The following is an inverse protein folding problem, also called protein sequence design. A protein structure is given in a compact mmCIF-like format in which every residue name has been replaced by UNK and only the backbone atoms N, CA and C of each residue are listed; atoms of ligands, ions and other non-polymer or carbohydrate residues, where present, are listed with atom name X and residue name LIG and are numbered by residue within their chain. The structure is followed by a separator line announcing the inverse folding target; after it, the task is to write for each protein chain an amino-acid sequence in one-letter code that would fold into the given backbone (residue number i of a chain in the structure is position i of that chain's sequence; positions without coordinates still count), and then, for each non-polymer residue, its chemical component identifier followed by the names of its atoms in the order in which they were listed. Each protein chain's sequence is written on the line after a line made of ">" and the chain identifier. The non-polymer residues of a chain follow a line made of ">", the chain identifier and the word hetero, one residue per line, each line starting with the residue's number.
data_IF_505433798355
#
_entry.id   IF_505433798355
#
_cell.length_a   1.000
_cell.length_b   1.000
_cell.length_c   1.000
_cell.angle_alpha   90.00
_cell.angle_beta   90.00
_cell.angle_gamma   90.00
#
_symmetry.space_group_name_H-M   'P 1'
#
loop_
_entity.id
_entity.type
_entity.pdbx_description
1 polymer ?
#
# COMPACT_ATOMS: atom_id res chain seq x y z
N UNK A 1 7.43 -8.58 21.95
CA UNK A 1 8.49 -6.80 21.38
C UNK A 1 10.23 -7.85 21.52
N UNK A 2 10.46 -7.79 20.14
CA UNK A 2 11.56 -7.73 19.54
C UNK A 2 11.78 -6.80 18.42
N UNK A 3 12.78 -5.70 19.04
CA UNK A 3 12.84 -4.68 17.96
C UNK A 3 13.95 -4.41 17.48
N UNK A 4 13.98 -4.40 16.21
CA UNK A 4 15.82 -4.29 15.65
C UNK A 4 15.83 -3.05 14.93
N UNK A 5 16.97 -2.60 15.11
CA UNK A 5 17.07 -1.50 14.75
C UNK A 5 17.95 -1.64 13.06
N UNK A 6 17.30 -1.22 11.67
CA UNK A 6 17.91 -1.18 10.54
C UNK A 6 18.79 0.10 10.45
N UNK A 7 20.18 -0.09 9.86
CA UNK A 7 21.13 0.71 9.56
C UNK A 7 21.59 0.62 8.08
N UNK A 8 21.18 2.20 7.87
CA UNK A 8 21.56 2.61 6.26
C UNK A 8 22.83 2.50 5.62
N UNK A 9 23.64 2.48 4.73
CA UNK A 9 24.59 2.77 4.21
C UNK A 9 25.52 3.64 4.90
N UNK A 10 25.15 4.19 5.13
CA UNK A 10 26.19 5.21 6.00
C UNK A 10 26.20 5.00 7.57
N UNK A 11 25.63 3.48 8.11
CA UNK A 11 26.05 3.06 9.30
C UNK A 11 25.17 3.61 10.11
N UNK A 12 24.06 4.83 9.99
CA UNK A 12 22.89 5.63 10.64
C UNK A 12 22.05 4.63 10.81
N UNK A 13 20.99 4.57 12.16
CA UNK A 13 19.83 3.74 12.15
C UNK A 13 18.45 4.79 11.23
N UNK A 14 18.12 4.07 10.39
CA UNK A 14 17.17 4.46 9.17
C UNK A 14 15.91 4.01 9.40
N UNK A 15 15.60 3.18 10.01
CA UNK A 15 14.40 2.25 10.76
C UNK A 15 14.29 1.58 11.82
N UNK A 16 13.49 1.11 11.99
CA UNK A 16 13.06 -0.10 12.94
C UNK A 16 11.91 -1.12 12.42
N UNK A 17 12.67 -2.47 12.99
CA UNK A 17 11.90 -3.70 12.58
C UNK A 17 10.70 -3.86 13.80
N UNK A 18 9.55 -3.81 13.33
CA UNK A 18 8.34 -4.37 14.86
C UNK A 18 7.81 -5.58 13.80
N UNK A 19 7.67 -6.54 14.87
CA UNK A 19 6.93 -7.55 13.89
C UNK A 19 5.42 -7.38 13.93
N UNK A 20 4.86 -7.80 13.34
CA UNK A 20 3.18 -7.10 13.03
C UNK A 20 2.41 -7.48 14.11
N UNK A 21 2.27 -8.81 14.88
CA UNK A 21 1.66 -9.17 15.83
C UNK A 21 1.71 -8.32 17.07
N UNK A 22 3.42 -7.67 17.19
CA UNK A 22 3.86 -6.45 18.16
C UNK A 22 3.37 -5.10 17.85
N UNK A 23 3.15 -5.30 16.85
CA UNK A 23 2.77 -3.72 15.86
C UNK A 23 1.11 -3.82 15.96
N UNK A 24 0.07 -4.53 15.66
CA UNK A 24 -1.03 -4.81 16.08
C UNK A 24 -1.39 -4.29 17.78
N UNK A 25 -0.60 -4.88 18.53
CA UNK A 25 -0.88 -4.51 19.88
C UNK A 25 -0.74 -2.98 20.27
N UNK A 26 0.29 -2.86 19.36
CA UNK A 26 0.51 -1.18 19.98
C UNK A 26 -0.25 -0.37 19.11
N UNK A 27 -1.52 -0.65 17.90
CA UNK A 27 -2.53 0.22 17.50
C UNK A 27 -3.50 0.33 18.43
N UNK A 28 -3.56 -1.41 19.32
CA UNK A 28 -4.69 -0.93 20.30
C UNK A 28 -4.36 -0.33 21.39
N UNK A 29 -3.28 -0.33 21.78
CA UNK A 29 -3.13 0.66 23.25
C UNK A 29 -2.63 2.22 22.83
N UNK A 30 -2.54 2.25 21.53
CA UNK A 30 -2.39 3.79 21.30
C UNK A 30 -2.70 4.32 20.26
N UNK A 31 -4.46 4.95 20.53
CA UNK A 31 -5.34 5.81 19.76
C UNK A 31 -4.82 5.87 18.91
N UNK A 32 -4.00 7.05 19.19
CA UNK A 32 -3.22 8.20 18.57
C UNK A 32 -2.37 7.74 17.09
N UNK A 33 -2.25 6.46 17.16
CA UNK A 33 -1.65 5.32 15.70
C UNK A 33 -2.44 5.54 14.76
N UNK A 34 -3.30 5.12 15.00
CA UNK A 34 -4.41 4.84 14.12
C UNK A 34 -4.90 6.10 13.42
N UNK A 35 -5.01 7.23 14.01
CA UNK A 35 -5.02 8.95 13.35
C UNK A 35 -3.74 9.02 12.15
N UNK A 36 -2.80 8.49 12.51
CA UNK A 36 -1.86 8.42 11.20
C UNK A 36 -1.95 7.56 10.49
N UNK A 37 -3.01 6.00 10.07
CA UNK A 37 -3.27 5.30 9.48
C UNK A 37 -4.40 5.74 8.05
N UNK A 38 -3.97 5.75 6.92
CA UNK A 38 -4.67 6.03 5.95
C UNK A 38 -6.13 4.39 6.28
N UNK A 39 -7.18 5.39 6.25
CA UNK A 39 -8.43 4.16 6.17
C UNK A 39 -8.30 3.51 5.51
N UNK A 40 -8.57 1.74 5.63
CA UNK A 40 -8.66 0.48 4.92
C UNK A 40 -9.42 0.90 3.81
N UNK A 41 -9.21 0.67 2.92
CA UNK A 41 -10.68 0.70 1.69
C UNK A 41 -11.63 -0.34 2.04
N UNK A 42 -12.83 0.27 2.10
CA UNK A 42 -14.10 -0.46 2.24
C UNK A 42 -14.12 -1.51 0.64
N UNK A 43 -15.06 -3.17 1.33
CA UNK A 43 -14.86 -3.88 0.26
C UNK A 43 -15.72 -3.53 -1.59
N UNK A 44 -16.69 -1.82 -1.07
CA UNK A 44 -17.23 -1.64 -1.65
C UNK A 44 -16.34 -0.98 -2.81
N UNK A 45 -15.51 0.00 -2.20
CA UNK A 45 -14.01 0.25 -2.98
C UNK A 45 -13.21 0.08 -3.77
N UNK A 46 -13.17 -1.55 -3.15
CA UNK A 46 -11.41 -2.64 -3.83
C UNK A 46 -12.73 -2.90 -5.15
N UNK A 47 -13.93 -3.26 -4.80
CA UNK A 47 -14.61 -3.49 -5.93
C UNK A 47 -14.89 -2.79 -7.05
N UNK A 48 -15.47 -1.60 -6.64
CA UNK A 48 -15.14 -0.22 -8.06
C UNK A 48 -14.30 -0.50 -8.45
N UNK A 49 -12.98 0.29 -7.70
CA UNK A 49 -11.91 -0.05 -8.47
C UNK A 49 -11.28 -1.48 -9.23
N UNK A 50 -11.75 -2.30 -9.02
CA UNK A 50 -11.76 -3.94 -9.98
C UNK A 50 -12.82 -3.84 -11.19
N UNK A 51 -13.95 -3.02 -10.90
CA UNK A 51 -14.85 -3.09 -12.17
C UNK A 51 -14.22 -1.49 -13.53
N UNK A 52 -14.00 -0.37 -12.63
CA UNK A 52 -13.02 0.06 -13.17
C UNK A 52 -12.01 -0.29 -14.56
N UNK A 53 -11.20 -1.02 -13.30
CA UNK A 53 -9.91 -1.47 -14.59
C UNK A 53 -10.28 -2.40 -15.10
N UNK A 54 -11.36 -3.55 -15.34
CA UNK A 54 -12.07 -4.33 -16.16
C UNK A 54 -12.38 -3.63 -17.70
N UNK A 55 -12.76 -2.68 -17.03
CA UNK A 55 -13.76 -1.70 -18.11
C UNK A 55 -12.66 -1.02 -18.87
N UNK A 56 -11.44 -0.34 -18.60
CA UNK A 56 -10.39 -0.14 -18.76
C UNK A 56 -9.62 -0.92 -19.61
N UNK A 57 -9.45 -2.22 -19.51
CA UNK A 57 -8.73 -3.51 -20.56
C UNK A 57 -9.74 -3.70 -21.30
N UNK A 58 -11.30 -3.63 -21.39
CA UNK A 58 -11.86 -3.73 -22.66
C UNK A 58 -11.97 -2.87 -23.78
N UNK A 59 -11.79 -1.43 -23.34
CA UNK A 59 -11.33 -0.10 -24.10
C UNK A 59 -9.87 -0.45 -25.05
N UNK A 60 -9.14 -0.69 -24.11
CA UNK A 60 -7.26 -0.90 -24.65
C UNK A 60 -7.67 -2.26 -25.52
N UNK A 61 -8.31 -3.26 -24.97
CA UNK A 61 -8.68 -4.54 -26.19
C UNK A 61 -9.16 -4.16 -27.31
N UNK A 62 -10.51 -3.39 -27.18
CA UNK A 62 -11.13 -2.46 -28.75
C UNK A 62 -10.04 -1.41 -29.54
N UNK A 63 -9.41 -1.29 -29.05
CA UNK A 63 -8.38 0.01 -29.36
C UNK A 63 -8.51 0.81 -29.62
N UNK A 64 -9.53 1.08 -28.70
CA UNK A 64 -10.26 2.84 -28.10
C UNK A 64 -9.24 3.47 -27.19
N UNK A 65 -8.69 3.29 -26.28
CA UNK A 65 -7.18 3.48 -25.56
C UNK A 65 -6.12 2.59 -25.66
N UNK A 66 -4.91 3.46 -26.18
CA UNK A 66 -3.95 2.87 -25.35
C UNK A 66 -3.54 2.42 -24.25
N UNK A 67 -2.74 1.58 -23.79
CA UNK A 67 -2.81 0.45 -22.72
C UNK A 67 -1.31 1.19 -22.33
N UNK A 68 -1.17 1.65 -20.94
CA UNK A 68 0.20 1.91 -20.61
C UNK A 68 1.10 0.73 -20.19
N UNK A 69 2.33 0.70 -19.94
CA UNK A 69 3.12 -0.21 -19.95
C UNK A 69 3.19 -0.08 -18.52
N UNK A 70 3.68 -1.24 -17.76
CA UNK A 70 4.13 -2.07 -16.42
C UNK A 70 5.00 -0.74 -15.61
N UNK A 71 6.08 -0.47 -16.88
CA UNK A 71 6.79 0.78 -15.88
C UNK A 71 5.93 1.78 -15.41
N UNK A 72 5.24 2.40 -16.78
CA UNK A 72 4.47 3.36 -16.11
C UNK A 72 3.72 3.23 -15.04
N UNK A 73 3.27 2.15 -14.90
CA UNK A 73 2.11 1.77 -14.05
C UNK A 73 2.56 1.23 -12.41
N UNK A 74 3.65 0.91 -12.47
CA UNK A 74 4.38 1.05 -11.48
C UNK A 74 4.90 2.14 -10.83
N UNK A 75 5.30 3.29 -12.05
CA UNK A 75 6.20 4.90 -11.38
C UNK A 75 4.58 5.86 -10.67
N UNK A 76 3.33 5.12 -10.83
CA UNK A 76 2.09 5.83 -10.39
C UNK A 76 2.01 5.48 -9.10
N UNK A 77 2.22 4.23 -8.45
CA UNK A 77 2.22 3.87 -7.21
C UNK A 77 3.12 4.11 -5.88
#
# INVERSE_FOLDING_TARGET
>A
MSLQIIKGENGKPTGVFIPMNDWEIMKEEYQNLQAWEEPEPTKAEILAGIKEAVEEVKLIKAGKIKGKSLKELLDEL
#
